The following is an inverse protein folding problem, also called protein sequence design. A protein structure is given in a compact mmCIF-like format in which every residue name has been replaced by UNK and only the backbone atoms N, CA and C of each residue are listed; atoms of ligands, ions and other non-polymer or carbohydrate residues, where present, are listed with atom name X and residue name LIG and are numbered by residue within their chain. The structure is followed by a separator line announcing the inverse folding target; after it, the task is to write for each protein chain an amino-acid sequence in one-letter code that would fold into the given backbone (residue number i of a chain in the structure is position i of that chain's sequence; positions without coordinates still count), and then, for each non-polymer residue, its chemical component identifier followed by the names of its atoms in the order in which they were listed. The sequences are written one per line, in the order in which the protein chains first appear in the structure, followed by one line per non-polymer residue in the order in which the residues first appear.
data_IF_748444524498
#
_entry.id   IF_748444524498
#
_cell.length_a   1.000
_cell.length_b   1.000
_cell.length_c   1.000
_cell.angle_alpha   90.00
_cell.angle_beta   90.00
_cell.angle_gamma   90.00
#
_symmetry.space_group_name_H-M   'P 1'
#
loop_
_entity.id
_entity.type
_entity.pdbx_description
1 polymer ?
#
# COMPACT_ATOMS: atom_id res chain seq x y z
N UNK A 1 -2.30 2.82 -8.15
CA UNK A 1 -0.88 1.99 -7.50
C UNK A 1 -1.16 1.45 -6.35
N UNK A 2 -0.62 0.49 -6.07
CA UNK A 2 -1.20 -0.86 -4.95
C UNK A 2 0.31 0.03 -3.94
N UNK A 3 -0.30 0.10 -2.51
CA UNK A 3 0.69 -0.04 -1.70
C UNK A 3 0.69 -0.69 -0.48
N UNK A 4 1.03 -1.79 -0.13
CA UNK A 4 0.39 -2.46 1.06
C UNK A 4 1.44 -2.12 2.49
N UNK A 5 0.80 -1.42 3.12
CA UNK A 5 1.53 -0.98 4.72
C UNK A 5 1.85 -2.20 5.76
N UNK A 6 2.97 -2.46 6.35
CA UNK A 6 3.03 -3.10 7.26
C UNK A 6 3.62 -2.57 8.26
N UNK A 7 3.32 -2.40 9.20
CA UNK A 7 3.73 -1.99 11.02
C UNK A 7 2.80 -2.75 12.06
N UNK A 8 3.81 -3.30 13.54
CA UNK A 8 2.78 -3.61 14.28
C UNK A 8 1.52 -2.81 14.53
N UNK A 9 1.37 -1.51 14.37
CA UNK A 9 0.21 -0.58 14.73
C UNK A 9 -0.64 -0.83 13.44
N UNK A 10 0.09 -0.87 12.16
CA UNK A 10 -1.14 -0.82 11.06
C UNK A 10 -1.21 -1.97 10.54
N UNK A 11 -0.75 -3.48 11.01
CA UNK A 11 -1.84 -4.69 11.07
C UNK A 11 -2.97 -4.35 11.29
N UNK A 12 -3.85 -5.57 10.69
CA UNK A 12 -4.91 -5.65 10.97
C UNK A 12 -5.44 -6.47 12.27
N UNK A 13 -6.52 -6.08 12.98
CA UNK A 13 -6.99 -7.00 14.36
C UNK A 13 -8.20 -7.00 14.56
N UNK A 14 -8.38 -7.73 15.43
CA UNK A 14 -9.88 -8.07 15.86
C UNK A 14 -9.97 -7.10 17.45
N UNK A 15 -10.86 -6.31 17.41
CA UNK A 15 -11.14 -5.53 18.92
C UNK A 15 -12.65 -5.96 19.68
N UNK A 16 -13.18 -6.11 18.83
CA UNK A 16 -14.26 -7.19 19.67
C UNK A 16 -14.56 -8.24 18.54
N UNK A 17 -15.59 -8.96 18.96
CA UNK A 17 -16.01 -10.42 18.12
C UNK A 17 -15.97 -11.10 16.77
N UNK A 18 -16.29 -9.51 15.98
CA UNK A 18 -15.79 -9.34 15.04
C UNK A 18 -15.38 -8.22 14.19
N UNK A 19 -15.22 -7.26 15.39
CA UNK A 19 -14.83 -5.75 14.62
C UNK A 19 -13.38 -6.07 13.97
N UNK A 20 -13.31 -5.84 12.74
CA UNK A 20 -11.89 -5.84 12.19
C UNK A 20 -11.53 -4.02 11.71
N UNK A 21 -10.26 -3.54 12.65
CA UNK A 21 -9.93 -2.58 12.42
C UNK A 21 -8.15 -2.90 11.85
N UNK A 22 -7.47 -1.78 11.30
CA UNK A 22 -5.98 -1.94 10.97
C UNK A 22 -5.84 -0.04 10.30
N UNK A 23 -4.63 0.05 9.83
CA UNK A 23 -4.09 1.12 8.83
C UNK A 23 -3.87 0.60 7.51
N UNK A 24 -5.06 1.50 6.60
CA UNK A 24 -4.39 1.35 5.29
C UNK A 24 -3.21 2.07 4.98
N UNK A 25 -3.23 3.13 5.34
CA UNK A 25 -2.19 4.27 4.99
C UNK A 25 -1.37 4.32 6.16
N UNK A 26 -0.13 4.08 6.34
CA UNK A 26 0.62 5.02 7.38
C UNK A 26 1.68 6.01 6.73
N UNK A 27 1.48 7.25 7.52
CA UNK A 27 2.50 8.57 7.01
C UNK A 27 3.94 8.42 7.65
N UNK A 28 4.62 9.09 6.50
CA UNK A 28 6.11 9.03 6.90
C UNK A 28 6.85 8.51 7.02
N UNK A 29 6.62 6.84 6.45
CA UNK A 29 6.96 5.54 7.18
C UNK A 29 7.35 5.25 4.85
N UNK A 30 8.86 4.82 5.11
CA UNK A 30 9.22 4.28 3.84
C UNK A 30 8.23 3.06 3.48
N UNK A 31 7.87 2.90 2.18
CA UNK A 31 7.53 1.44 1.98
C UNK A 31 8.86 0.42 1.47
N UNK A 32 8.63 -0.84 1.64
CA UNK A 32 9.61 -1.86 0.91
C UNK A 32 9.73 -1.34 -0.44
N UNK A 33 10.77 -2.01 -1.03
CA UNK A 33 11.08 -1.74 -2.97
C UNK A 33 9.99 -1.70 -3.30
N UNK A 34 9.17 -1.28 -3.84
CA UNK A 34 8.17 -0.95 -4.93
C UNK A 34 8.58 -1.60 -6.26
N UNK A 35 8.38 -2.42 -7.05
CA UNK A 35 8.30 -2.56 -8.34
C UNK A 35 7.35 -2.62 -9.10
N UNK A 36 6.96 -1.32 -10.02
CA UNK A 36 6.27 -1.24 -10.93
C UNK A 36 6.19 -1.66 -12.93
N UNK A 37 5.49 -2.91 -13.09
CA UNK A 37 6.34 -3.17 -14.06
C UNK A 37 5.84 -2.38 -15.15
N UNK A 38 4.86 -1.54 -15.38
CA UNK A 38 4.20 -0.84 -16.14
C UNK A 38 4.83 0.03 -16.70
N UNK A 39 5.50 0.89 -15.62
CA UNK A 39 6.94 2.25 -15.53
C UNK A 39 8.34 1.61 -15.99
N UNK A 40 8.36 0.50 -15.53
CA UNK A 40 9.62 -0.10 -15.58
C UNK A 40 10.33 0.67 -14.21
N UNK A 41 9.83 0.58 -13.53
CA UNK A 41 10.33 1.63 -12.32
C UNK A 41 10.35 1.08 -10.93
N UNK A 42 11.44 1.18 -10.16
CA UNK A 42 12.11 0.71 -8.84
C UNK A 42 11.73 1.99 -7.73
N UNK A 43 11.18 1.63 -6.79
CA UNK A 43 11.23 2.76 -5.76
C UNK A 43 11.08 2.12 -4.44
N UNK A 44 11.34 2.92 -3.47
CA UNK A 44 10.90 2.98 -2.27
C UNK A 44 9.68 4.54 -2.39
N UNK A 45 8.79 4.13 -1.39
CA UNK A 45 7.90 5.17 -1.04
C UNK A 45 7.40 5.89 -0.05
N UNK A 46 6.90 6.64 0.19
CA UNK A 46 6.24 7.84 1.46
C UNK A 46 5.31 8.52 1.14
N UNK A 47 4.15 8.36 1.48
CA UNK A 47 3.07 8.85 2.14
C UNK A 47 3.08 10.05 3.02
N UNK A 48 2.87 11.43 2.45
CA UNK A 48 3.27 12.21 3.72
C UNK A 48 2.11 12.70 4.11
N UNK A 49 1.45 12.98 5.71
CA UNK A 49 0.91 13.38 6.37
C UNK A 49 -0.69 13.74 5.68
N UNK A 50 0.09 14.91 4.90
CA UNK A 50 -0.86 15.62 4.13
C UNK A 50 -0.96 15.24 2.77
N UNK A 51 -1.28 13.99 2.51
CA UNK A 51 -1.53 13.47 1.18
C UNK A 51 -2.95 12.84 1.39
N UNK A 52 -3.40 12.95 2.29
CA UNK A 52 -4.75 12.50 2.43
C UNK A 52 -5.81 13.60 3.42
N UNK A 53 -6.80 13.85 2.56
CA UNK A 53 -7.26 14.88 3.74
C UNK A 53 -8.89 14.21 4.06
N UNK A 54 -9.78 14.95 4.82
CA UNK A 54 -11.30 14.66 4.76
C UNK A 54 -12.08 14.91 3.78
N UNK A 55 -11.82 16.42 3.11
CA UNK A 55 -12.23 16.82 1.87
C UNK A 55 -12.36 14.98 0.74
N UNK A 56 -10.64 14.33 0.82
CA UNK A 56 -10.57 13.79 -0.79
C UNK A 56 -11.48 11.93 -0.19
N UNK A 57 -11.66 12.13 1.19
CA UNK A 57 -11.91 10.60 2.08
C UNK A 57 -13.48 11.15 1.46
N UNK A 58 -14.31 12.15 2.02
CA UNK A 58 -15.82 12.67 1.46
C UNK A 58 -15.85 12.39 -0.42
N UNK A 59 -15.01 12.48 -1.31
CA UNK A 59 -15.14 12.34 -2.51
C UNK A 59 -15.14 11.11 -3.30
N UNK A 60 -14.46 10.17 -2.33
CA UNK A 60 -14.21 9.00 -2.28
C UNK A 60 -15.43 7.68 -2.33
N UNK A 61 -15.10 6.72 -3.08
CA UNK A 61 -15.85 5.35 -2.95
C UNK A 61 -15.08 4.61 -2.53
N UNK A 62 -14.64 4.14 -1.95
CA UNK A 62 -13.72 3.54 -1.08
C UNK A 62 -14.40 2.03 -0.48
N UNK A 63 -13.68 0.96 -0.81
CA UNK A 63 -14.34 -0.21 -0.52
C UNK A 63 -13.50 -0.77 0.05
N UNK A 64 -13.89 -1.78 1.57
CA UNK A 64 -12.84 -2.41 2.60
C UNK A 64 -12.95 -4.10 1.92
N UNK A 65 -11.86 -4.36 1.14
CA UNK A 65 -12.14 -5.86 0.28
C UNK A 65 -10.71 -6.68 0.63
N UNK A 66 -10.76 -8.14 0.46
CA UNK A 66 -9.67 -8.89 1.01
C UNK A 66 -8.86 -9.02 -0.18
N UNK A 67 -7.24 -9.10 -0.03
CA UNK A 67 -6.38 -9.49 -1.26
C UNK A 67 -6.74 -8.19 -1.61
N UNK A 68 -7.30 -7.27 -2.01
CA UNK A 68 -7.92 -6.08 -3.03
C UNK A 68 -8.50 -7.00 -3.94
N UNK A 69 -8.97 -8.09 -3.95
CA UNK A 69 -9.90 -8.75 -4.82
C UNK A 69 -11.13 -7.87 -4.65
N UNK A 70 -11.87 -7.47 -5.76
CA UNK A 70 -12.89 -6.33 -6.05
C UNK A 70 -14.70 -7.28 -5.58
N UNK A 71 -14.17 -8.56 -5.67
CA UNK A 71 -15.01 -9.57 -5.41
C UNK A 71 -15.30 -10.04 -4.43
N UNK A 72 -14.20 -9.49 -2.95
CA UNK A 72 -14.26 -10.20 -1.73
C UNK A 72 -14.97 -8.78 -0.92
N UNK A 73 -15.08 -8.29 -1.28
CA UNK A 73 -15.82 -7.09 -0.64
C UNK A 73 -16.28 -7.88 1.15
N UNK A 74 -16.11 -6.34 1.85
CA UNK A 74 -16.29 -6.76 3.43
C UNK A 74 -16.93 -5.31 3.43
N UNK A 75 -16.41 -4.61 3.20
CA UNK A 75 -16.98 -3.27 3.98
C UNK A 75 -17.51 -2.07 2.66
N UNK A 76 -17.58 -0.79 2.77
CA UNK A 76 -18.09 0.36 1.83
C UNK A 76 -18.14 1.43 2.27
N UNK A 77 -17.35 2.41 1.96
CA UNK A 77 -17.12 3.95 2.32
C UNK A 77 -17.64 4.63 1.23
N UNK A 78 -19.04 4.61 1.16
CA UNK A 78 -19.41 5.39 -0.04
C UNK A 78 -20.00 6.95 0.25
N UNK A 79 -18.74 8.30 0.48
CA UNK A 79 -18.71 9.49 0.12
C UNK A 79 -19.28 10.25 1.80
N UNK A 80 -18.80 9.39 2.76
CA UNK A 80 -18.75 9.70 4.20
C UNK A 80 -19.76 9.06 4.99
N UNK A 81 -20.09 7.81 4.33
CA UNK A 81 -21.36 6.85 4.56
C UNK A 81 -21.06 4.92 4.47
N UNK A 82 -21.99 4.64 5.14
CA UNK A 82 -21.69 3.05 4.94
C UNK A 82 -21.41 2.26 5.93
N UNK A 83 -20.84 0.82 5.81
CA UNK A 83 -20.82 -0.20 6.52
C UNK A 83 -19.11 0.00 6.84
N UNK A 84 -18.24 0.74 6.14
CA UNK A 84 -16.78 1.06 6.33
C UNK A 84 -16.65 2.78 7.25
N UNK A 85 -15.83 2.57 8.52
CA UNK A 85 -15.65 3.79 8.88
C UNK A 85 -14.29 3.89 8.90
N UNK A 86 -13.93 5.27 8.49
CA UNK A 86 -12.52 5.91 8.18
C UNK A 86 -12.05 6.79 8.76
N UNK A 87 -10.97 6.92 9.68
CA UNK A 87 -10.49 8.44 10.42
C UNK A 87 -9.02 8.18 10.19
N UNK A 88 -8.66 9.52 9.71
CA UNK A 88 -7.16 10.39 10.06
C UNK A 88 -7.14 10.51 11.37
N UNK A 89 -5.62 9.99 11.60
CA UNK A 89 -4.87 10.76 12.64
C UNK A 89 -2.89 11.08 12.39
N UNK A 90 -2.61 10.88 13.63
CA UNK A 90 -0.87 11.36 13.45
C UNK A 90 -0.58 9.85 12.66
N UNK A 91 -0.84 8.91 12.81
CA UNK A 91 -0.14 7.79 12.40
C UNK A 91 -0.26 7.38 10.68
N UNK A 92 -1.89 7.47 10.40
CA UNK A 92 -2.20 7.36 9.23
C UNK A 92 -4.05 7.58 8.98
N UNK A 93 -3.85 6.46 7.73
CA UNK A 93 -5.59 6.51 7.49
C UNK A 93 -6.12 5.35 8.20
N UNK A 94 -6.83 4.89 9.01
CA UNK A 94 -7.16 3.93 10.15
C UNK A 94 -8.87 3.56 9.37
N UNK A 95 -9.00 2.35 8.90
CA UNK A 95 -10.05 1.55 8.38
C UNK A 95 -10.49 0.70 9.68
N UNK A 96 -12.33 0.82 9.51
CA UNK A 96 -12.60 0.03 10.85
C UNK A 96 -14.28 -0.77 10.31
N UNK A 97 -14.79 -1.62 10.70
CA UNK A 97 -16.23 -1.99 10.06
C UNK A 97 -15.88 -3.52 11.07
N UNK A 98 -17.41 -3.67 11.04
CA UNK A 98 -18.11 -5.21 11.59
C UNK A 98 -17.81 -6.02 10.20
N UNK A 99 -17.30 -7.15 10.89
CA UNK A 99 -17.10 -8.48 9.57
C UNK A 99 -18.51 -8.71 8.83
N UNK A 100 -19.27 -8.61 7.64
CA UNK A 100 -20.44 -9.34 7.34
C UNK A 100 -20.18 -10.49 8.04
N UNK A 101 -21.49 -11.52 8.10
CA UNK A 101 -21.20 -12.71 8.13
C UNK A 101 -21.71 -13.37 7.70
N UNK A 102 -20.50 -13.22 5.85
CA UNK A 102 -20.44 -14.31 4.48
C UNK A 102 -19.48 -14.99 4.36
N UNK A 103 -19.23 -15.64 3.57
CA UNK A 103 -18.23 -16.27 3.95
C UNK A 103 -16.42 -15.87 3.60
N UNK A 104 -16.49 -14.96 2.94
CA UNK A 104 -15.50 -13.78 2.86
C UNK A 104 -15.14 -13.13 4.23
N UNK A 105 -15.91 -12.59 5.13
CA UNK A 105 -16.21 -11.90 6.24
C UNK A 105 -15.79 -13.16 7.45
N UNK A 106 -16.49 -14.12 7.42
CA UNK A 106 -15.68 -15.42 7.95
C UNK A 106 -14.28 -15.83 7.98
N UNK A 107 -13.67 -15.49 6.80
CA UNK A 107 -12.30 -16.25 6.33
C UNK A 107 -11.56 -15.39 7.08
N UNK A 108 -12.10 -13.42 6.96
CA UNK A 108 -11.28 -12.27 7.05
C UNK A 108 -11.19 -12.52 8.82
N UNK A 109 -12.11 -12.54 9.26
CA UNK A 109 -12.13 -12.86 10.88
C UNK A 109 -11.35 -13.83 11.45
N UNK A 110 -11.16 -15.22 10.82
CA UNK A 110 -10.50 -16.51 11.12
C UNK A 110 -9.18 -16.43 10.84
N UNK A 111 -8.90 -15.73 9.68
CA UNK A 111 -7.36 -15.83 9.53
C UNK A 111 -6.07 -14.49 9.98
N UNK A 112 -7.16 -13.19 10.13
CA UNK A 112 -6.93 -12.28 11.30
C UNK A 112 -6.47 -12.36 12.34
N UNK A 113 -7.31 -13.55 13.24
CA UNK A 113 -7.32 -14.06 14.73
C UNK A 113 -6.02 -15.03 14.32
N UNK A 114 -5.64 -15.94 13.72
CA UNK A 114 -4.55 -16.53 13.50
C UNK A 114 -3.37 -15.89 12.84
N UNK A 115 -3.38 -15.11 12.43
CA UNK A 115 -2.26 -13.83 12.29
C UNK A 115 -1.59 -14.56 10.74
N UNK A 116 -2.32 -15.19 10.16
CA UNK A 116 -2.02 -15.24 8.62
C UNK A 116 -2.72 -14.10 7.80
N UNK A 117 -3.49 -13.48 7.91
CA UNK A 117 -3.52 -12.17 7.39
C UNK A 117 -3.14 -10.77 8.39
N UNK A 118 -1.71 -10.26 8.36
CA UNK A 118 -1.37 -9.86 9.25
C UNK A 118 -1.35 -8.35 8.79
N UNK A 119 -1.20 -7.92 7.55
CA UNK A 119 -0.83 -6.94 7.28
C UNK A 119 -1.86 -6.16 6.38
N UNK A 120 -1.95 -4.65 5.98
CA UNK A 120 -3.02 -3.91 5.54
C UNK A 120 -2.24 -3.67 4.08
N UNK A 121 -3.18 -3.01 3.34
CA UNK A 121 -2.74 -2.41 2.41
C UNK A 121 -3.98 -1.22 1.70
N UNK A 122 -4.01 -0.39 0.75
CA UNK A 122 -4.58 0.34 0.32
C UNK A 122 -4.12 0.53 -1.49
N UNK A 123 -4.98 1.02 -2.32
CA UNK A 123 -5.28 1.12 -3.66
C UNK A 123 -5.20 2.90 -3.81
N UNK A 124 -4.84 3.55 -4.46
CA UNK A 124 -5.04 4.82 -4.74
C UNK A 124 -4.13 5.21 -6.41
N UNK A 125 -4.64 6.54 -6.67
CA UNK A 125 -4.47 6.85 -7.47
C UNK A 125 -4.03 8.61 -7.54
N UNK A 126 -2.60 9.18 -8.07
CA UNK A 126 -2.42 10.58 -8.14
C UNK A 126 -1.63 10.62 -9.60
N UNK A 127 -1.63 11.74 -9.82
CA UNK A 127 -0.72 11.94 -11.10
C UNK A 127 0.52 12.56 -10.92
N UNK A 128 1.42 11.82 -11.14
CA UNK A 128 2.67 11.89 -11.06
C UNK A 128 3.67 12.77 -11.58
N UNK A 129 2.87 13.12 -12.81
CA UNK A 129 3.79 14.65 -13.45
C UNK A 129 3.62 15.98 -13.17
N UNK A 130 2.60 15.73 -11.85
CA UNK A 130 2.48 17.05 -10.68
C UNK A 130 3.42 17.32 -9.58
N UNK A 131 4.52 17.96 -9.58
CA UNK A 131 5.45 18.20 -8.81
C UNK A 131 5.02 18.61 -7.50
N UNK A 132 3.88 19.29 -7.35
CA UNK A 132 2.98 19.55 -6.08
C UNK A 132 2.53 18.35 -6.01
N UNK A 133 1.97 17.22 -6.20
CA UNK A 133 1.67 15.72 -5.84
C UNK A 133 2.64 14.99 -5.62
N UNK A 134 3.70 14.62 -6.63
CA UNK A 134 4.59 13.58 -6.19
C UNK A 134 6.20 14.47 -6.67
N UNK A 135 6.86 14.17 -5.63
CA UNK A 135 8.06 14.43 -6.07
C UNK A 135 9.23 13.05 -5.91
N UNK A 136 10.11 13.30 -6.46
CA UNK A 136 11.40 12.24 -6.89
C UNK A 136 12.41 12.19 -6.80
N UNK A 137 13.31 11.61 -5.66
CA UNK A 137 14.61 12.39 -5.38
C UNK A 137 15.32 10.49 -5.42
N UNK A 138 16.41 10.23 -5.01
CA UNK A 138 17.71 9.47 -5.00
C UNK A 138 18.21 9.57 -3.09
N UNK A 139 18.00 8.19 -2.70
CA UNK A 139 18.53 8.02 -1.35
C UNK A 139 18.92 6.54 -1.37
N UNK A 140 20.27 6.55 -1.13
CA UNK A 140 21.33 5.32 -1.14
C UNK A 140 21.15 4.53 -2.22
N UNK A 141 21.10 5.12 -3.52
CA UNK A 141 20.90 4.32 -4.65
C UNK A 141 19.99 4.08 -5.15
N UNK A 142 18.55 4.26 -4.44
CA UNK A 142 17.15 3.89 -4.81
C UNK A 142 16.54 5.09 -5.15
N UNK A 143 15.54 5.12 -6.18
CA UNK A 143 14.57 6.03 -5.83
C UNK A 143 13.83 5.88 -5.01
N UNK A 144 13.62 7.41 -4.67
CA UNK A 144 12.67 7.69 -3.58
C UNK A 144 11.33 8.35 -3.93
N UNK A 145 9.82 7.87 -4.14
CA UNK A 145 8.77 8.77 -4.49
C UNK A 145 8.07 9.42 -3.49
N UNK A 146 7.74 10.38 -3.13
CA UNK A 146 7.28 11.06 -2.03
C UNK A 146 5.79 11.66 -2.55
N UNK A 147 4.97 11.36 -1.75
CA UNK A 147 3.29 11.65 -2.18
C UNK A 147 2.84 12.50 -1.17
N UNK A 148 2.70 13.53 -1.43
CA UNK A 148 2.31 14.91 -1.00
C UNK A 148 0.50 15.11 -1.60
N UNK A 149 0.16 14.45 -2.27
CA UNK A 149 -1.22 14.79 -2.14
C UNK A 149 -1.96 12.98 -2.89
N UNK A 150 -3.06 12.96 -2.54
CA UNK A 150 -3.54 11.50 -3.23
C UNK A 150 -4.95 12.04 -3.93
N UNK A 151 -5.14 11.61 -5.14
CA UNK A 151 -6.36 12.35 -6.03
C UNK A 151 -7.66 11.32 -5.97
N UNK A 152 -7.47 10.30 -5.38
CA UNK A 152 -8.85 9.04 -5.38
C UNK A 152 -8.12 7.80 -4.49
N UNK A 153 -8.81 7.75 -3.18
CA UNK A 153 -8.23 6.33 -2.71
C UNK A 153 -9.37 5.14 -3.28
N UNK A 154 -9.17 4.05 -4.10
CA UNK A 154 -10.04 3.13 -4.23
C UNK A 154 -10.62 1.91 -3.36
N UNK A 155 -9.41 1.49 -2.61
CA UNK A 155 -9.98 0.28 -1.66
C UNK A 155 -8.75 0.34 -0.23
N UNK A 156 -9.23 -0.62 0.47
CA UNK A 156 -8.50 -0.78 1.80
C UNK A 156 -8.32 -2.15 2.26
N UNK A 157 -7.32 -3.01 2.47
CA UNK A 157 -7.11 -4.53 2.26
C UNK A 157 -6.42 -5.06 3.41
N UNK A 158 -6.99 -5.54 4.56
CA UNK A 158 -6.58 -6.69 4.72
C UNK A 158 -5.69 -7.38 4.19
N UNK A 159 -4.09 -7.83 4.26
CA UNK A 159 -3.72 -8.82 3.54
C UNK A 159 -2.50 -9.39 3.74
N UNK A 160 -2.63 -10.85 3.25
CA UNK A 160 -1.57 -12.10 3.87
C UNK A 160 0.23 -11.89 3.40
N UNK A 161 0.26 -11.08 2.72
CA UNK A 161 1.66 -10.95 1.84
C UNK A 161 1.86 -9.45 1.72
N UNK A 162 1.45 -8.67 3.22
CA UNK A 162 2.03 -6.91 3.48
C UNK A 162 2.94 -6.85 2.27
N UNK A 163 3.63 -5.94 1.81
CA UNK A 163 4.94 -5.62 1.45
C UNK A 163 6.08 -5.74 2.32
N UNK A 164 5.74 -5.43 3.83
CA UNK A 164 6.62 -5.62 4.49
C UNK A 164 6.98 -7.23 5.30
N UNK A 165 7.39 -8.04 5.29
CA UNK A 165 8.14 -8.70 6.80
C UNK A 165 8.89 -8.29 6.46
N UNK A 166 8.97 -7.60 8.22
CA UNK A 166 9.69 -7.29 8.98
C UNK A 166 10.67 -8.84 9.10
N UNK A 167 11.61 -9.24 8.54
CA UNK A 167 12.39 -10.46 8.71
C UNK A 167 13.90 -10.06 8.59
N UNK A 168 14.77 -9.77 9.82
CA UNK A 168 16.16 -9.62 9.35
C UNK A 168 16.54 -10.85 8.68
N UNK A 169 16.24 -11.07 6.88
CA UNK A 169 16.82 -11.43 5.90
C UNK A 169 17.23 -9.37 5.31
N UNK A 170 18.51 -9.50 5.91
CA UNK A 170 19.29 -8.52 5.41
C UNK A 170 18.89 -8.75 3.43
N UNK A 171 18.28 -7.77 2.57
CA UNK A 171 18.32 -7.81 1.60
C UNK A 171 20.00 -8.43 0.99
N UNK A 172 20.19 -9.22 0.49
CA UNK A 172 21.85 -9.67 0.60
C UNK A 172 22.32 -9.15 -0.58
N UNK A 173 23.03 -7.88 -0.52
CA UNK A 173 23.20 -6.84 -0.85
C UNK A 173 22.43 -6.68 -2.43
N UNK A 174 22.89 -5.67 -3.21
CA UNK A 174 22.09 -4.91 -3.98
C UNK A 174 21.95 -5.96 -5.09
N UNK A 175 23.19 -7.13 -4.84
CA UNK A 175 23.14 -8.22 -6.34
C UNK A 175 22.37 -8.94 -6.12
N UNK A 176 21.17 -9.10 -5.28
CA UNK A 176 20.02 -10.27 -5.43
C UNK A 176 19.55 -9.72 -5.86
N UNK A 177 19.02 -8.21 -5.67
CA UNK A 177 17.94 -7.40 -6.29
C UNK A 177 18.26 -7.15 -7.64
N UNK A 178 20.09 -7.26 -8.43
CA UNK A 178 19.92 -7.56 -9.58
C UNK A 178 20.00 -8.49 -10.31
N UNK A 179 20.18 -9.39 -9.26
CA UNK A 179 19.50 -10.83 -9.85
C UNK A 179 18.39 -11.61 -9.93
N UNK A 180 17.70 -11.13 -9.66
CA UNK A 180 16.00 -11.39 -9.49
C UNK A 180 15.78 -9.90 -10.53
N UNK A 181 16.19 -9.21 -11.13
CA UNK A 181 16.25 -7.99 -12.53
C UNK A 181 16.70 -8.71 -13.07
N UNK A 182 18.03 -9.35 -13.49
CA UNK A 182 18.64 -9.75 -14.37
C UNK A 182 17.52 -11.28 -14.88
N UNK A 183 16.87 -11.89 -14.43
CA UNK A 183 16.59 -13.21 -14.29
C UNK A 183 15.00 -12.73 -14.88
N UNK A 184 14.58 -11.85 -14.74
CA UNK A 184 13.57 -11.49 -14.90
C UNK A 184 13.69 -10.52 -16.66
N UNK A 185 14.16 -9.87 -17.09
CA UNK A 185 14.67 -9.29 -18.27
C UNK A 185 16.19 -9.10 -18.30
N UNK A 186 16.37 -9.57 -19.77
CA UNK A 186 17.43 -9.80 -20.72
C UNK A 186 17.52 -8.41 -20.80
N UNK A 187 17.39 -7.60 -20.91
CA UNK A 187 16.75 -6.00 -21.56
C UNK A 187 17.64 -5.09 -20.95
N UNK A 188 17.53 -5.46 -19.48
CA UNK A 188 17.98 -4.31 -18.57
C UNK A 188 19.65 -3.58 -18.82
N UNK A 189 20.31 -4.47 -19.47
CA UNK A 189 22.11 -4.20 -19.53
C UNK A 189 22.35 -3.46 -21.01
N UNK A 190 21.19 -3.48 -21.82
CA UNK A 190 21.24 -2.87 -23.13
C UNK A 190 20.52 -1.85 -23.21
N UNK A 191 19.93 -1.48 -21.97
CA UNK A 191 18.89 -0.15 -21.83
C UNK A 191 19.91 0.79 -21.31
N UNK A 192 20.76 0.22 -20.05
CA UNK A 192 21.81 1.02 -19.46
C UNK A 192 23.17 1.91 -20.02
N UNK A 193 23.36 1.19 -21.67
CA UNK A 193 24.42 1.38 -22.37
C UNK A 193 23.92 2.58 -23.13
N UNK A 194 22.04 3.01 -23.53
CA UNK A 194 21.74 3.65 -24.15
C UNK A 194 21.50 5.22 -23.40
N UNK A 195 21.31 4.91 -21.82
CA UNK A 195 21.49 6.17 -21.34
C UNK A 195 22.42 6.87 -21.07
N UNK A 196 23.90 6.07 -20.82
CA UNK A 196 24.86 6.48 -20.98
C UNK A 196 25.33 7.66 -22.04
N UNK A 197 25.15 7.21 -22.70
CA UNK A 197 25.24 7.83 -24.47
C UNK A 197 24.14 9.51 -24.74
N UNK A 198 23.30 9.53 -23.41
CA UNK A 198 22.49 10.81 -23.51
C UNK A 198 23.11 11.94 -22.25
N UNK A 199 23.88 11.90 -21.41
CA UNK A 199 25.04 13.04 -21.09
C UNK A 199 25.79 12.82 -21.79
#
# INVERSE_FOLDING_TARGET
MEIRSFTELGAPKITEERIIEGYGIVFNQESKVIYEPQRKLTFIEVIERGAVTEELLMNCDIKAVLEHDANRLLARWRYGSGSLSLSLDDYGLKYMFDSPHTVDGDFAVEMIKRGDIFGSSFRYFTDDRDKGKVTYSKKNGMLLRIVHKIDRIADVSPVSDPAFYGTDVTVRSMDDIEAMIRNKDNDYLTQLATLKNLI
#
